data_IF_399638845122
#
_entry.id   IF_399638845122
#
_cell.length_a   1.000
_cell.length_b   1.000
_cell.length_c   1.000
_cell.angle_alpha   90.00
_cell.angle_beta   90.00
_cell.angle_gamma   90.00
#
_symmetry.space_group_name_H-M   'P 1'
#
loop_
_entity.id
_entity.type
_entity.pdbx_description
1 polymer ?
#
# COMPACT_ATOMS: atom_id res chain seq x y z
N UNK A 1 34.39 -0.26 29.37
CA UNK A 1 33.82 -0.93 28.93
C UNK A 1 33.60 -2.69 28.82
N UNK A 2 33.57 -3.17 29.79
CA UNK A 2 33.67 -4.97 29.74
C UNK A 2 32.53 -5.61 30.21
N UNK A 3 31.53 -6.14 29.43
CA UNK A 3 31.16 -7.69 29.48
C UNK A 3 30.92 -8.07 28.29
N UNK A 4 31.83 -9.01 27.81
CA UNK A 4 31.78 -10.25 26.89
C UNK A 4 30.86 -11.25 27.16
N UNK A 5 29.71 -11.55 27.11
CA UNK A 5 29.25 -12.85 27.47
C UNK A 5 28.42 -13.52 25.79
N UNK A 6 29.38 -14.29 25.21
CA UNK A 6 28.74 -15.14 24.43
C UNK A 6 28.13 -16.35 24.81
N UNK A 7 26.61 -16.66 24.84
CA UNK A 7 26.08 -17.95 24.07
C UNK A 7 26.00 -18.26 23.29
N UNK A 8 26.96 -19.17 22.97
CA UNK A 8 26.58 -19.90 21.64
C UNK A 8 25.43 -21.42 21.83
N UNK A 9 24.31 -20.92 20.62
CA UNK A 9 23.21 -21.82 20.94
C UNK A 9 23.01 -22.30 19.45
N UNK A 10 23.96 -23.63 19.15
CA UNK A 10 23.76 -24.27 17.83
C UNK A 10 22.52 -25.13 17.75
N UNK A 11 21.26 -24.62 17.09
CA UNK A 11 19.86 -25.33 17.10
C UNK A 11 19.61 -25.32 15.66
N UNK A 12 20.15 -26.52 15.07
CA UNK A 12 19.51 -26.56 13.57
C UNK A 12 18.41 -27.47 14.05
N UNK A 13 17.36 -26.87 13.50
CA UNK A 13 16.04 -27.50 13.34
C UNK A 13 15.83 -27.07 11.44
N UNK A 14 15.71 -28.14 10.82
CA UNK A 14 15.70 -28.19 9.78
C UNK A 14 14.21 -28.53 9.10
N UNK A 15 12.86 -27.77 9.62
CA UNK A 15 11.76 -28.37 9.11
C UNK A 15 11.46 -27.20 7.79
N UNK A 16 11.78 -28.07 7.24
CA UNK A 16 11.20 -27.86 5.46
C UNK A 16 9.61 -28.30 5.35
N UNK A 17 8.90 -27.43 5.70
CA UNK A 17 7.49 -27.65 5.24
C UNK A 17 7.02 -25.90 4.43
N UNK A 18 6.45 -26.26 3.97
CA UNK A 18 5.59 -25.36 3.15
C UNK A 18 6.01 -24.05 2.33
N UNK A 19 5.45 -23.86 1.36
CA UNK A 19 5.55 -23.10 0.65
C UNK A 19 5.12 -21.47 1.41
N UNK A 20 5.81 -20.36 1.89
CA UNK A 20 5.26 -19.12 2.23
C UNK A 20 4.43 -18.12 1.08
N UNK A 21 2.84 -18.77 1.12
CA UNK A 21 2.14 -17.75 0.55
C UNK A 21 2.10 -16.88 1.66
N UNK A 22 2.83 -15.76 2.11
CA UNK A 22 2.59 -14.83 2.71
C UNK A 22 1.51 -13.98 2.08
N UNK A 23 0.23 -13.94 2.65
CA UNK A 23 -0.58 -12.59 2.42
C UNK A 23 -0.02 -11.80 2.70
N UNK A 24 0.60 -10.76 1.83
CA UNK A 24 0.75 -9.44 1.93
C UNK A 24 0.06 -8.80 3.17
N UNK A 25 0.55 -8.15 3.84
CA UNK A 25 0.25 -7.42 5.41
C UNK A 25 -0.67 -6.58 4.71
N UNK A 26 -2.24 -6.56 5.10
CA UNK A 26 -3.05 -5.33 4.54
C UNK A 26 -2.58 -4.41 6.20
N UNK A 27 -2.12 -3.45 5.45
CA UNK A 27 -2.16 -2.34 6.25
C UNK A 27 -3.09 -1.81 6.64
N UNK A 28 -3.26 -0.89 8.45
CA UNK A 28 -4.89 -0.84 8.30
C UNK A 28 -5.31 0.26 7.35
N UNK A 29 -6.08 0.24 6.70
CA UNK A 29 -6.60 1.51 5.79
C UNK A 29 -7.48 2.21 7.21
N UNK A 30 -7.04 3.37 7.23
CA UNK A 30 -7.83 4.17 7.52
C UNK A 30 -8.90 4.81 6.19
N UNK A 31 -10.70 4.35 7.15
CA UNK A 31 -11.00 4.82 5.61
C UNK A 31 -11.88 6.46 6.12
N UNK A 32 -11.05 6.98 5.06
CA UNK A 32 -11.31 8.61 5.60
C UNK A 32 -12.31 8.73 3.81
N UNK A 33 -13.80 9.07 4.85
CA UNK A 33 -14.93 9.64 3.66
C UNK A 33 -15.10 10.65 2.93
N UNK A 34 -14.19 10.80 2.07
CA UNK A 34 -13.96 11.37 1.12
C UNK A 34 -15.80 11.59 0.01
N UNK A 35 -16.27 13.00 0.50
CA UNK A 35 -17.37 13.13 -1.09
C UNK A 35 -16.77 12.91 -2.19
N UNK A 36 -17.12 11.25 -3.03
CA UNK A 36 -16.87 11.47 -4.19
C UNK A 36 -16.96 12.53 -5.20
N UNK A 37 -16.31 13.56 -5.29
CA UNK A 37 -15.96 14.43 -6.47
C UNK A 37 -15.76 14.26 -7.68
N UNK A 38 -16.74 13.44 -8.76
CA UNK A 38 -16.75 13.27 -9.90
C UNK A 38 -16.64 14.11 -10.51
N UNK A 39 -15.23 14.38 -11.31
CA UNK A 39 -14.74 15.54 -12.02
C UNK A 39 -14.67 14.81 -13.34
N UNK A 40 -15.84 15.19 -14.14
CA UNK A 40 -16.58 14.96 -15.79
C UNK A 40 -15.43 13.72 -15.99
N UNK A 41 -15.86 12.44 -15.52
CA UNK A 41 -15.54 11.13 -15.86
C UNK A 41 -14.34 10.50 -15.27
N UNK A 42 -14.16 11.00 -14.12
CA UNK A 42 -13.40 10.34 -13.14
C UNK A 42 -13.56 10.14 -11.97
N UNK A 43 -13.94 8.77 -11.49
CA UNK A 43 -14.34 7.93 -10.68
C UNK A 43 -13.31 8.23 -9.56
N UNK A 44 -13.05 8.77 -8.01
CA UNK A 44 -12.95 9.26 -7.12
C UNK A 44 -12.81 7.46 -6.28
N UNK A 45 -11.38 6.85 -6.21
CA UNK A 45 -11.50 5.52 -5.54
C UNK A 45 -10.85 5.61 -3.82
N UNK A 46 -10.09 6.41 -3.56
CA UNK A 46 -9.54 6.52 -2.55
C UNK A 46 -8.29 7.52 -2.14
N UNK A 47 -7.90 7.00 -0.78
CA UNK A 47 -6.49 8.61 -0.63
C UNK A 47 -5.67 7.32 0.07
N UNK A 48 -4.45 7.52 -0.25
CA UNK A 48 -3.30 6.97 -0.20
C UNK A 48 -2.29 8.30 0.39
N UNK A 49 -1.37 7.74 1.71
CA UNK A 49 -0.45 8.44 2.37
C UNK A 49 0.65 8.53 1.79
N UNK A 50 0.86 7.84 0.55
CA UNK A 50 2.13 7.99 -0.66
C UNK A 50 1.96 7.45 -1.83
N UNK A 51 2.69 8.83 -2.61
CA UNK A 51 2.02 8.71 -3.77
C UNK A 51 2.76 7.33 -5.06
N UNK A 52 3.72 6.41 -4.47
CA UNK A 52 4.35 5.30 -4.85
C UNK A 52 2.87 4.46 -4.65
N UNK A 53 2.36 4.79 -3.23
CA UNK A 53 0.92 3.94 -2.88
C UNK A 53 -0.23 3.87 -4.38
N UNK A 54 -0.22 4.90 -4.05
CA UNK A 54 -1.35 5.67 -5.29
C UNK A 54 -1.07 5.34 -6.71
N UNK A 55 -0.04 5.43 -6.69
CA UNK A 55 0.35 4.76 -8.62
C UNK A 55 0.55 2.92 -8.72
N UNK A 56 0.85 2.41 -7.42
CA UNK A 56 0.69 0.96 -7.56
C UNK A 56 -0.93 0.60 -7.79
N UNK A 57 -1.70 1.50 -7.17
CA UNK A 57 -2.82 0.94 -6.82
C UNK A 57 -3.89 1.63 -8.25
N UNK A 58 -3.15 2.56 -9.27
CA UNK A 58 -4.09 3.20 -9.70
C UNK A 58 -3.28 2.30 -11.13
N UNK A 59 -2.58 1.56 -11.25
CA UNK A 59 -1.60 0.19 -12.46
C UNK A 59 -2.45 -0.92 -12.45
N UNK A 60 -2.95 -1.36 -11.19
CA UNK A 60 -3.87 -2.81 -11.02
C UNK A 60 -5.46 -2.03 -11.65
N UNK A 61 -5.90 -1.06 -11.44
CA UNK A 61 -7.11 -0.15 -11.96
C UNK A 61 -7.28 -0.51 -13.67
N UNK A 62 -6.07 -0.01 -14.28
CA UNK A 62 -5.35 -0.28 -15.47
C UNK A 62 -5.58 -1.41 -15.91
N UNK A 63 -4.64 -2.54 -15.31
CA UNK A 63 -5.12 -3.96 -15.58
C UNK A 63 -6.76 -4.53 -15.74
N UNK A 64 -7.18 -4.16 -14.43
CA UNK A 64 -8.73 -4.63 -14.26
C UNK A 64 -9.64 -3.91 -15.45
N UNK A 65 -9.23 -3.42 -16.30
CA UNK A 65 -9.61 -2.79 -17.06
C UNK A 65 -9.89 -1.03 -16.95
N UNK A 66 -9.99 -0.52 -16.35
CA UNK A 66 -9.86 0.90 -16.21
C UNK A 66 -8.54 1.62 -17.30
N UNK A 67 -9.47 3.12 -18.09
CA UNK A 67 -8.58 3.57 -19.50
C UNK A 67 -7.79 4.05 -18.87
N UNK A 68 -7.54 4.93 -17.84
CA UNK A 68 -6.68 5.44 -17.25
C UNK A 68 -6.31 5.93 -15.53
N UNK A 69 -5.24 6.05 -14.83
CA UNK A 69 -5.52 6.72 -13.33
C UNK A 69 -4.82 7.40 -13.45
N UNK A 70 -5.44 8.59 -12.42
CA UNK A 70 -4.66 9.87 -11.92
C UNK A 70 -4.61 9.92 -10.43
N UNK A 71 -3.43 10.33 -10.29
CA UNK A 71 -3.01 10.17 -8.65
C UNK A 71 -2.53 11.87 -8.33
N UNK A 72 -3.39 12.73 -7.98
CA UNK A 72 -3.55 14.43 -7.38
C UNK A 72 -3.31 14.14 -6.10
N UNK A 73 -2.10 14.84 -5.81
CA UNK A 73 -2.14 15.37 -4.10
C UNK A 73 -3.45 16.28 -3.70
N UNK A 74 -3.56 15.72 -2.91
CA UNK A 74 -5.54 16.30 -1.68
C UNK A 74 -5.08 17.57 -1.54
N UNK A 75 -5.85 18.28 -1.66
CA UNK A 75 -5.68 19.66 -1.56
C UNK A 75 -5.60 19.81 0.40
N UNK A 76 -4.98 20.78 0.50
CA UNK A 76 -4.71 21.58 1.47
C UNK A 76 -3.67 21.03 2.52
N UNK A 77 -2.37 20.58 1.34
CA UNK A 77 -1.03 19.93 1.53
C UNK A 77 -0.53 18.76 2.90
N UNK A 78 -2.40 18.05 3.16
CA UNK A 78 -2.64 17.31 4.19
C UNK A 78 -1.58 15.87 3.98
N UNK A 79 -0.68 15.57 3.12
CA UNK A 79 0.01 14.59 2.74
C UNK A 79 -0.57 13.27 2.05
N UNK A 80 -1.75 13.85 1.46
CA UNK A 80 -2.48 12.59 0.84
C UNK A 80 -2.50 12.35 -0.45
N UNK A 81 -2.51 11.52 -1.36
CA UNK A 81 -2.82 11.62 -2.64
C UNK A 81 -4.35 10.39 -2.76
N UNK A 82 -4.59 11.30 -3.42
CA UNK A 82 -5.85 10.89 -4.19
C UNK A 82 -5.91 10.24 -5.38
N UNK A 83 -6.77 8.74 -5.26
CA UNK A 83 -6.74 8.29 -7.08
C UNK A 83 -7.90 8.31 -7.55
N UNK A 84 -7.65 8.69 -8.88
CA UNK A 84 -9.14 8.91 -9.83
C UNK A 84 -8.59 7.85 -10.95
N UNK A 85 -9.74 7.27 -11.70
CA UNK A 85 -10.14 6.37 -12.14
C UNK A 85 -10.76 6.90 -13.41
N UNK A 86 -10.72 6.45 -14.78
CA UNK A 86 -11.22 6.33 -16.27
C UNK A 86 -11.20 5.41 -16.68
#
# INVERSE_FOLDING_TARGET
MRKRAALVSVGIAVLAIGGINAPAQAAPGTSVSVGAQSEAGWVYIGSYSSRSYCIDAGQQYVREGFSNYRCDPAPGGTGYYYLYVS
#
